data_IF_772203233937
#
_entry.id   IF_772203233937
#
_cell.length_a   1.000
_cell.length_b   1.000
_cell.length_c   1.000
_cell.angle_alpha   90.00
_cell.angle_beta   90.00
_cell.angle_gamma   90.00
#
_symmetry.space_group_name_H-M   'P 1'
#
loop_
_entity.id
_entity.type
_entity.pdbx_description
1 polymer ?
#
# COMPACT_ATOMS: atom_id res chain seq x y z
N UNK A 1 2.88 0.83 5.59
CA UNK A 1 2.81 2.08 3.91
C UNK A 1 3.49 3.09 4.80
N UNK A 2 4.23 4.29 3.62
CA UNK A 2 4.98 5.22 3.82
C UNK A 2 3.50 6.40 3.95
N UNK A 3 3.49 7.01 5.46
CA UNK A 3 2.49 7.86 5.95
C UNK A 3 2.79 9.65 5.08
N UNK A 4 2.10 10.32 4.80
CA UNK A 4 1.92 11.71 4.54
C UNK A 4 2.26 12.78 5.66
N UNK A 5 3.05 13.52 5.24
CA UNK A 5 3.93 14.53 6.31
C UNK A 5 2.70 15.10 7.26
N UNK A 6 1.89 14.49 8.00
CA UNK A 6 1.44 14.70 8.86
C UNK A 6 1.39 14.57 10.49
N UNK A 7 1.06 14.99 11.21
CA UNK A 7 1.13 14.70 12.78
C UNK A 7 0.64 13.39 13.04
N UNK A 8 1.10 12.37 14.13
CA UNK A 8 0.35 11.25 14.13
C UNK A 8 -1.07 11.24 14.81
N UNK A 9 -1.33 12.21 16.07
CA UNK A 9 -2.69 12.88 16.07
C UNK A 9 -3.56 12.27 15.40
N UNK A 10 -3.30 13.32 13.77
CA UNK A 10 -4.21 14.12 12.80
C UNK A 10 -4.22 12.86 12.45
N UNK A 11 -3.28 11.89 12.21
CA UNK A 11 -3.41 10.49 11.19
C UNK A 11 -4.63 9.67 11.68
N UNK A 12 -4.68 9.25 12.81
CA UNK A 12 -5.31 8.34 13.89
C UNK A 12 -6.72 9.20 13.36
N UNK A 13 -6.95 10.27 13.78
CA UNK A 13 -8.52 10.91 13.76
C UNK A 13 -8.64 10.75 12.41
N UNK A 14 -8.17 11.32 11.01
CA UNK A 14 -8.26 11.08 10.63
C UNK A 14 -8.64 9.76 9.60
N UNK A 15 -7.96 8.51 9.64
CA UNK A 15 -8.17 7.50 9.39
C UNK A 15 -9.86 7.08 9.73
N UNK A 16 -10.05 7.14 11.77
CA UNK A 16 -10.90 6.56 11.96
C UNK A 16 -12.63 7.58 12.02
N UNK A 17 -12.21 8.74 11.29
CA UNK A 17 -13.13 9.61 9.91
C UNK A 17 -13.37 9.04 8.77
N UNK A 18 -12.62 7.89 7.85
CA UNK A 18 -12.74 7.75 6.70
C UNK A 18 -11.78 9.33 5.42
N UNK A 19 -11.49 10.02 6.41
CA UNK A 19 -10.99 10.93 5.33
C UNK A 19 -9.13 10.76 4.83
N UNK A 20 -8.81 9.99 5.53
CA UNK A 20 -6.96 9.62 5.24
C UNK A 20 -7.66 7.59 5.07
N UNK A 21 -7.07 7.07 3.93
CA UNK A 21 -7.42 5.44 3.58
C UNK A 21 -6.34 5.35 2.57
N UNK A 22 -5.52 3.77 3.17
CA UNK A 22 -4.66 3.39 2.64
C UNK A 22 -4.59 2.32 1.66
N UNK A 23 -6.00 2.16 1.32
CA UNK A 23 -6.03 0.35 0.41
C UNK A 23 -7.48 0.53 -0.49
N UNK A 24 -7.31 0.92 -1.93
CA UNK A 24 -8.31 1.16 -2.74
C UNK A 24 -9.20 0.04 -2.70
N UNK A 25 -8.20 -1.17 -2.57
CA UNK A 25 -9.30 -2.41 -2.73
C UNK A 25 -9.80 -2.77 -1.37
N UNK A 26 -9.50 -2.41 -0.35
CA UNK A 26 -10.42 -2.34 1.01
C UNK A 26 -11.66 -1.63 1.23
N UNK A 27 -11.33 -0.60 1.01
CA UNK A 27 -12.42 0.41 1.03
C UNK A 27 -12.97 1.70 -0.02
N UNK A 28 -12.13 1.48 -1.15
CA UNK A 28 -12.83 2.41 -2.43
C UNK A 28 -14.45 2.80 -2.43
N UNK A 29 -15.15 1.32 -2.68
CA UNK A 29 -16.17 1.26 -2.50
C UNK A 29 -17.42 2.33 -1.66
N UNK A 30 -16.38 2.41 -0.55
CA UNK A 30 -16.96 3.62 0.70
C UNK A 30 -16.87 5.44 -0.02
N UNK A 31 -15.77 5.10 -0.36
CA UNK A 31 -15.25 6.08 -1.19
C UNK A 31 -16.31 6.60 -2.79
N UNK A 32 -17.35 6.20 -2.90
CA UNK A 32 -18.21 6.59 -4.38
C UNK A 32 -18.86 7.37 -4.37
N UNK A 33 -18.33 8.39 -5.42
CA UNK A 33 -19.09 9.28 -5.93
C UNK A 33 -18.39 11.02 -4.83
N UNK A 34 -17.24 10.10 -4.33
CA UNK A 34 -16.58 11.68 -3.37
C UNK A 34 -15.58 12.12 -4.24
N UNK A 35 -15.17 13.08 -3.92
CA UNK A 35 -14.00 14.07 -4.54
C UNK A 35 -12.73 13.74 -3.78
N UNK A 36 -11.98 12.89 -4.35
CA UNK A 36 -10.82 11.58 -3.92
C UNK A 36 -9.45 12.11 -4.57
N UNK A 37 -8.75 12.79 -3.61
CA UNK A 37 -7.44 13.31 -3.61
C UNK A 37 -6.44 11.69 -3.61
N UNK A 38 -5.63 11.10 -4.30
CA UNK A 38 -5.00 10.32 -4.69
C UNK A 38 -2.90 11.22 -4.44
N UNK A 39 -1.82 10.59 -2.97
CA UNK A 39 -1.29 11.14 -3.14
C UNK A 39 0.04 10.45 -3.72
N UNK A 40 0.40 10.31 -4.93
CA UNK A 40 1.80 9.84 -5.28
C UNK A 40 2.53 10.75 -6.67
N UNK A 41 3.60 10.51 -6.97
CA UNK A 41 4.69 11.22 -7.82
C UNK A 41 4.82 9.93 -9.00
N UNK A 42 4.64 8.80 -8.83
CA UNK A 42 5.49 7.74 -9.84
C UNK A 42 3.94 6.51 -10.25
N UNK A 43 4.07 6.03 -11.35
CA UNK A 43 3.63 4.78 -11.53
C UNK A 43 2.71 3.89 -10.61
N UNK A 44 2.93 3.91 -9.35
CA UNK A 44 2.20 3.18 -8.20
C UNK A 44 1.00 4.34 -8.10
N UNK A 45 1.12 5.51 -8.08
CA UNK A 45 -0.01 6.30 -7.52
C UNK A 45 -0.82 7.20 -8.95
N UNK A 46 -0.36 6.77 -10.18
CA UNK A 46 -1.22 6.51 -11.46
C UNK A 46 -2.50 5.12 -11.32
N UNK A 47 -1.74 3.94 -10.90
CA UNK A 47 -2.00 2.83 -10.74
C UNK A 47 -3.41 2.67 -9.82
N UNK A 48 -3.44 3.38 -8.45
CA UNK A 48 -4.10 3.56 -7.53
C UNK A 48 -5.30 4.49 -8.07
N UNK A 49 -4.87 5.53 -8.59
CA UNK A 49 -5.93 6.76 -8.86
C UNK A 49 -6.93 6.42 -10.41
N UNK A 50 -6.35 5.34 -11.01
CA UNK A 50 -6.91 4.44 -12.16
C UNK A 50 -7.70 3.92 -11.75
N UNK A 51 -7.33 2.69 -10.37
CA UNK A 51 -8.17 1.83 -9.65
C UNK A 51 -9.94 2.48 -9.05
N UNK A 52 -9.52 3.88 -8.62
CA UNK A 52 -10.37 4.53 -7.44
C UNK A 52 -10.99 5.44 -9.03
N UNK A 53 -10.85 5.89 -9.94
CA UNK A 53 -12.05 5.98 -11.17
C UNK A 53 -13.47 5.24 -11.05
N UNK A 54 -12.94 3.92 -10.82
CA UNK A 54 -13.80 3.11 -10.77
C UNK A 54 -15.07 3.19 -9.72
N UNK A 55 -14.99 4.28 -8.74
CA UNK A 55 -15.71 4.86 -7.91
C UNK A 55 -16.44 5.84 -7.78
N UNK A 56 -15.30 6.77 -8.34
CA UNK A 56 -15.63 8.04 -8.37
C UNK A 56 -15.12 8.57 -9.64
N UNK A 57 -15.89 9.91 -10.24
CA UNK A 57 -16.03 10.39 -11.14
C UNK A 57 -14.77 12.12 -11.24
N UNK A 58 -14.42 12.31 -10.01
CA UNK A 58 -13.92 13.05 -9.23
C UNK A 58 -11.96 12.87 -8.83
N UNK A 59 -11.39 12.45 -9.46
CA UNK A 59 -10.39 11.61 -8.89
C UNK A 59 -9.01 12.49 -9.43
N UNK A 60 -8.38 13.52 -8.41
CA UNK A 60 -7.05 13.88 -8.21
C UNK A 60 -5.97 13.38 -8.06
N UNK A 61 -4.79 12.93 -8.90
CA UNK A 61 -3.63 12.75 -8.48
C UNK A 61 -2.54 13.86 -7.72
N UNK A 62 -2.37 13.91 -6.82
CA UNK A 62 -1.61 14.80 -5.61
C UNK A 62 -0.15 14.51 -5.65
N UNK A 63 1.01 15.26 -5.62
CA UNK A 63 2.69 14.95 -5.51
C UNK A 63 3.31 16.03 -4.29
N UNK A 64 4.33 15.35 -3.57
CA UNK A 64 4.75 15.91 -2.44
C UNK A 64 6.20 16.89 -3.58
N UNK A 65 6.22 16.17 -4.48
CA UNK A 65 7.47 16.57 -4.66
C UNK A 65 7.07 17.19 -6.38
N UNK A 66 8.23 17.40 -7.02
CA UNK A 66 8.02 16.92 -9.04
C UNK A 66 7.55 15.21 -9.19
N UNK A 67 6.38 15.36 -10.41
CA UNK A 67 5.91 13.84 -10.31
C UNK A 67 6.93 13.38 -11.46
N UNK A 68 7.56 12.04 -11.27
CA UNK A 68 7.89 11.75 -11.92
C UNK A 68 7.01 10.68 -13.21
N UNK A 69 6.52 11.25 -13.51
CA UNK A 69 5.36 10.48 -14.46
C UNK A 69 5.68 10.41 -16.03
N UNK A 70 6.07 9.13 -16.42
CA UNK A 70 5.89 9.34 -17.84
C UNK A 70 4.92 10.00 -19.00
N UNK A 71 5.30 9.73 -20.09
CA UNK A 71 4.27 9.66 -21.32
C UNK A 71 3.08 9.00 -20.98
N UNK A 72 3.69 7.73 -21.01
CA UNK A 72 2.26 6.17 -20.83
C UNK A 72 1.13 6.97 -19.86
N UNK A 73 1.76 6.95 -18.40
CA UNK A 73 1.11 7.56 -17.34
C UNK A 73 0.07 8.80 -16.69
N UNK A 74 0.66 9.16 -17.76
CA UNK A 74 -0.23 10.92 -18.19
C UNK A 74 -1.11 10.73 -19.11
N UNK A 75 -0.78 9.51 -19.83
CA UNK A 75 -2.01 9.62 -21.17
C UNK A 75 -3.31 8.41 -20.55
N UNK A 76 -2.49 7.47 -19.79
CA UNK A 76 -3.90 6.92 -19.18
C UNK A 76 -4.47 7.87 -17.98
N UNK A 77 -3.93 8.85 -17.06
CA UNK A 77 -4.85 9.82 -16.64
C UNK A 77 -5.73 10.64 -17.18
N UNK A 78 -5.48 11.01 -18.53
CA UNK A 78 -6.05 11.33 -19.41
C UNK A 78 -7.56 10.81 -19.65
N UNK A 79 -7.08 9.51 -20.49
CA UNK A 79 -7.75 8.55 -20.97
C UNK A 79 -9.11 8.40 -19.61
N UNK A 80 -8.11 7.95 -18.82
CA UNK A 80 -9.27 8.13 -17.72
C UNK A 80 -10.17 8.80 -17.18
N UNK A 81 -9.59 10.37 -17.59
CA UNK A 81 -10.50 11.52 -16.75
C UNK A 81 -9.25 11.76 -15.09
N UNK A 82 -8.91 11.56 -14.74
CA UNK A 82 -8.09 11.74 -13.55
C UNK A 82 -7.37 12.95 -13.81
N UNK A 83 -7.44 13.81 -12.82
CA UNK A 83 -7.01 15.24 -12.91
C UNK A 83 -5.83 15.25 -12.24
N UNK A 84 -4.26 15.06 -13.27
CA UNK A 84 -3.30 15.60 -12.37
C UNK A 84 -2.54 16.88 -11.57
N UNK A 85 -2.80 17.19 -10.38
CA UNK A 85 -2.34 18.55 -10.01
C UNK A 85 -0.59 18.16 -9.62
N UNK A 86 -0.27 19.40 -10.62
CA UNK A 86 1.25 19.53 -10.76
C UNK A 86 2.14 20.04 -9.83
N UNK A 87 0.98 21.19 -8.68
CA UNK A 87 1.49 21.74 -7.85
C UNK A 87 1.82 20.84 -6.62
N UNK A 88 3.41 21.07 -6.08
CA UNK A 88 3.41 20.25 -5.21
C UNK A 88 2.98 20.61 -3.98
N UNK A 89 2.32 19.90 -3.19
CA UNK A 89 1.76 19.46 -2.11
C UNK A 89 2.34 19.60 -1.14
N UNK A 90 2.29 20.93 0.19
CA UNK A 90 3.13 21.13 0.98
C UNK A 90 2.55 20.72 2.72
N UNK A 91 1.50 21.23 2.50
CA UNK A 91 0.75 20.25 4.04
C UNK A 91 -1.07 20.30 4.06
N UNK A 92 -1.41 19.45 5.18
CA UNK A 92 -2.72 18.51 4.60
C UNK A 92 -3.07 19.12 6.29
N UNK A 93 -4.80 19.23 6.10
CA UNK A 93 -5.56 19.49 7.09
C UNK A 93 -6.86 18.77 7.53
N UNK A 94 -7.25 18.02 8.20
CA UNK A 94 -7.93 17.15 8.36
C UNK A 94 -9.49 17.58 9.36
N UNK A 95 -10.17 18.81 8.66
CA UNK A 95 -11.50 19.29 9.42
C UNK A 95 -12.62 18.52 9.07
N UNK A 96 -13.69 18.85 8.15
CA UNK A 96 -14.79 18.27 8.23
C UNK A 96 -14.34 17.69 6.87
N UNK A 97 -13.45 18.19 5.87
CA UNK A 97 -12.79 17.57 4.64
C UNK A 97 -11.24 17.17 4.64
N UNK A 98 -10.84 17.06 3.58
CA UNK A 98 -9.25 16.93 3.84
C UNK A 98 -8.97 18.38 2.65
N UNK A 99 -8.16 19.05 3.37
CA UNK A 99 -7.52 20.09 2.81
C UNK A 99 -5.77 20.50 2.73
N UNK A 100 -5.73 20.39 1.27
CA UNK A 100 -4.16 20.18 1.19
C UNK A 100 -3.87 22.22 0.47
N UNK A 101 -2.76 21.90 0.89
CA UNK A 101 -2.18 23.38 0.42
C UNK A 101 -0.92 22.42 -0.15
N UNK A 102 -0.83 23.78 -1.51
CA UNK A 102 0.46 23.75 -1.63
C UNK A 102 1.60 24.56 -1.95
N UNK A 103 2.88 24.35 -2.24
CA UNK A 103 4.20 25.19 -2.57
C UNK A 103 3.29 26.58 -2.54
N UNK A 104 2.50 27.36 -3.78
CA UNK A 104 2.09 28.52 -3.90
C UNK A 104 1.34 29.28 -2.99
N UNK A 105 0.58 28.56 -1.71
CA UNK A 105 -0.11 28.97 -1.54
C UNK A 105 -1.54 28.43 -1.51
N UNK A 106 -1.58 28.22 -2.68
CA UNK A 106 -3.02 27.61 -3.23
C UNK A 106 -3.87 26.41 -2.26
N UNK A 107 -5.27 26.08 -2.36
CA UNK A 107 -5.36 25.45 -1.45
C UNK A 107 -6.91 24.78 -2.09
N UNK A 108 -6.66 23.56 -1.96
CA UNK A 108 -7.71 22.51 -2.64
C UNK A 108 -8.48 21.47 -1.43
N UNK A 109 -9.97 20.75 -1.53
CA UNK A 109 -10.51 20.25 -0.71
C UNK A 109 -11.31 19.10 -1.53
N UNK A 110 -10.85 18.26 -0.95
CA UNK A 110 -10.94 16.87 -1.26
C UNK A 110 -12.19 15.79 0.40
N UNK A 111 -13.01 15.02 -0.48
CA UNK A 111 -13.06 14.43 0.73
C UNK A 111 -12.98 12.88 1.47
N UNK A 112 -11.73 12.70 0.18
CA UNK A 112 -10.46 11.60 1.43
C UNK A 112 -9.72 11.65 0.19
N UNK A 113 -8.55 11.45 1.09
CA UNK A 113 -7.16 11.21 1.12
C UNK A 113 -6.46 9.51 0.55
N UNK A 114 -6.10 9.27 -0.38
CA UNK A 114 -5.16 8.05 -0.55
C UNK A 114 -3.70 8.08 -0.74
N UNK A 115 -3.06 8.07 0.64
CA UNK A 115 -1.68 7.86 0.02
C UNK A 115 -0.65 6.65 -0.26
N UNK A 116 -0.70 6.97 -1.72
CA UNK A 116 0.16 6.10 -3.16
C UNK A 116 1.73 6.02 -2.48
N UNK A 117 1.88 6.06 -1.40
CA UNK A 117 3.68 6.64 -1.08
C UNK A 117 4.36 5.44 -1.41
N UNK A 118 4.13 4.51 -1.28
CA UNK A 118 4.79 2.84 -1.00
C UNK A 118 4.59 2.43 -0.03
N UNK A 119 5.26 1.20 0.10
CA UNK A 119 5.39 1.02 1.79
C UNK A 119 7.59 0.33 1.67
N UNK A 120 7.62 0.35 3.34
CA UNK A 120 9.12 0.28 3.53
C UNK A 120 8.80 -1.25 4.45
N UNK A 121 9.38 -2.80 3.78
CA UNK A 121 9.22 -3.30 4.46
C UNK A 121 9.87 -3.52 5.62
N UNK A 122 9.53 -4.21 6.65
CA UNK A 122 11.11 -4.12 8.02
C UNK A 122 11.75 -5.43 8.19
N UNK A 123 12.67 -5.06 7.10
CA UNK A 123 13.39 -6.54 6.47
C UNK A 123 14.80 -6.73 7.35
N UNK A 124 14.72 -6.08 8.50
CA UNK A 124 15.88 -6.07 9.36
C UNK A 124 16.38 -7.27 9.76
N UNK A 125 15.64 -8.10 10.45
CA UNK A 125 15.59 -9.56 10.70
C UNK A 125 16.13 -10.60 9.22
N UNK A 126 15.51 -10.57 8.51
CA UNK A 126 15.85 -10.86 7.42
C UNK A 126 16.94 -10.69 6.22
N UNK A 127 17.54 -9.47 6.64
CA UNK A 127 18.58 -9.26 6.16
C UNK A 127 20.18 -9.75 7.03
N UNK A 128 19.57 -9.30 8.79
CA UNK A 128 20.75 -10.35 9.33
C UNK A 128 20.93 -11.64 8.95
N UNK A 129 20.00 -11.95 8.33
CA UNK A 129 19.73 -13.56 8.10
C UNK A 129 20.44 -13.99 7.11
N UNK A 130 20.89 -12.73 6.43
CA UNK A 130 21.02 -12.82 4.57
C UNK A 130 20.22 -14.14 3.74
N UNK A 131 19.12 -13.85 4.15
CA UNK A 131 17.61 -14.44 3.37
C UNK A 131 17.48 -13.40 1.83
N UNK A 132 18.06 -14.12 0.69
CA UNK A 132 17.14 -13.43 -0.32
C UNK A 132 16.10 -12.95 -0.36
N UNK A 133 15.93 -11.27 -0.61
CA UNK A 133 14.86 -10.89 -1.35
C UNK A 133 14.56 -10.46 -2.91
N UNK A 134 13.57 -10.37 -3.58
CA UNK A 134 13.43 -9.74 -4.46
C UNK A 134 13.26 -8.78 -4.94
N UNK A 135 12.79 -7.70 -5.83
CA UNK A 135 13.53 -6.25 -5.90
C UNK A 135 12.49 -5.40 -5.37
N UNK A 136 11.38 -5.86 -5.05
CA UNK A 136 9.90 -5.33 -3.52
C UNK A 136 10.41 -5.63 -2.88
N UNK A 137 11.58 -6.09 -1.91
CA UNK A 137 12.20 -6.29 -0.78
C UNK A 137 11.46 -7.32 -0.14
N UNK A 138 10.43 -8.40 -0.72
CA UNK A 138 9.14 -9.74 -0.76
C UNK A 138 10.69 -10.74 -0.89
N UNK A 139 10.11 -11.89 0.59
CA UNK A 139 10.95 -13.03 0.51
C UNK A 139 10.27 -14.26 -0.44
N UNK A 140 11.09 -15.04 -1.03
CA UNK A 140 10.58 -16.03 -2.16
C UNK A 140 10.32 -17.34 -1.41
N UNK A 141 9.14 -17.98 -1.26
CA UNK A 141 8.58 -18.69 -0.64
C UNK A 141 7.99 -20.27 -1.50
N UNK A 142 8.38 -21.45 -0.47
CA UNK A 142 7.55 -22.63 -1.67
C UNK A 142 6.17 -22.44 -1.49
N UNK A 143 5.59 -23.16 -1.68
CA UNK A 143 4.18 -23.65 -2.02
C UNK A 143 3.65 -23.99 -0.23
N UNK A 144 4.32 -23.52 0.71
CA UNK A 144 4.87 -24.49 2.24
C UNK A 144 5.06 -23.19 3.06
N UNK A 145 5.21 -22.07 2.23
CA UNK A 145 5.55 -20.75 2.93
C UNK A 145 7.28 -21.27 3.89
N UNK A 146 7.79 -22.30 3.29
CA UNK A 146 9.33 -22.30 3.70
C UNK A 146 10.15 -21.48 2.78
N UNK A 147 11.37 -21.08 3.53
CA UNK A 147 12.40 -20.05 2.65
C UNK A 147 13.67 -21.27 2.31
N UNK A 148 14.70 -20.51 1.69
CA UNK A 148 15.62 -21.84 1.60
C UNK A 148 16.58 -21.97 2.35
N UNK A 149 16.50 -21.13 3.72
CA UNK A 149 16.58 -21.31 4.87
C UNK A 149 16.62 -22.43 5.45
N UNK A 150 16.63 -23.82 6.04
CA UNK A 150 16.45 -24.49 7.16
C UNK A 150 15.54 -24.08 8.07
N UNK A 151 14.32 -24.77 8.59
CA UNK A 151 13.61 -24.33 9.36
C UNK A 151 13.24 -22.72 9.80
N UNK A 152 13.24 -22.18 8.57
CA UNK A 152 12.84 -20.83 8.21
C UNK A 152 11.56 -20.43 7.44
N UNK A 153 10.36 -20.17 7.94
CA UNK A 153 9.73 -19.99 7.30
C UNK A 153 8.97 -18.22 7.12
N UNK A 154 8.23 -17.46 6.30
CA UNK A 154 8.10 -16.47 6.10
C UNK A 154 5.90 -16.55 5.21
N UNK A 155 5.53 -15.72 5.78
CA UNK A 155 3.58 -15.36 6.14
C UNK A 155 3.24 -14.21 5.99
N UNK A 156 2.40 -13.79 5.22
CA UNK A 156 1.81 -12.07 5.00
C UNK A 156 2.39 -11.32 4.35
N UNK A 157 2.65 -10.09 4.12
CA UNK A 157 3.29 -9.02 3.35
C UNK A 157 4.98 -8.96 3.02
N UNK A 158 5.61 -9.77 3.96
CA UNK A 158 6.84 -9.74 3.82
C UNK A 158 6.88 -11.63 2.23
N UNK A 159 5.77 -11.35 1.92
CA UNK A 159 5.94 -12.67 1.06
C UNK A 159 5.25 -12.18 -0.27
N UNK A 160 5.82 -11.79 -1.38
CA UNK A 160 6.05 -11.94 -2.89
C UNK A 160 4.07 -12.55 -3.03
N UNK A 161 3.16 -11.63 -2.90
CA UNK A 161 2.15 -12.05 -2.79
C UNK A 161 0.78 -10.69 -2.97
N UNK A 162 -0.35 -10.85 -2.69
CA UNK A 162 -1.17 -10.09 -2.73
C UNK A 162 -1.26 -9.62 -1.25
N UNK A 163 -1.08 -8.27 -0.67
CA UNK A 163 -1.12 -7.43 0.55
C UNK A 163 -2.64 -7.43 1.07
N UNK A 164 -2.87 -8.11 1.92
CA UNK A 164 -4.12 -8.68 2.05
C UNK A 164 -4.47 -9.32 3.17
N UNK A 165 -5.14 -9.03 4.65
CA UNK A 165 -5.60 -9.98 6.13
C UNK A 165 -5.70 -11.15 5.27
N UNK A 166 -6.55 -11.36 4.46
CA UNK A 166 -7.03 -12.84 4.28
C UNK A 166 -6.14 -13.87 3.48
N UNK A 167 -5.14 -12.96 2.97
CA UNK A 167 -4.27 -13.51 2.44
C UNK A 167 -2.87 -14.01 3.38
N UNK A 168 -2.57 -13.01 4.63
CA UNK A 168 -1.98 -13.14 5.28
C UNK A 168 -2.27 -14.55 6.26
N UNK A 169 -3.62 -14.21 6.65
CA UNK A 169 -3.87 -15.69 7.25
C UNK A 169 -3.91 -17.03 6.72
N UNK A 170 -4.26 -17.21 5.27
CA UNK A 170 -3.88 -18.19 4.80
C UNK A 170 -2.22 -18.83 4.70
N UNK A 171 -1.31 -17.81 4.52
CA UNK A 171 0.24 -18.11 4.55
C UNK A 171 0.18 -18.56 6.19
N UNK A 172 -0.19 -17.65 6.94
CA UNK A 172 0.34 -18.20 8.28
C UNK A 172 -0.17 -19.30 8.82
N UNK A 173 -1.61 -19.94 8.10
CA UNK A 173 -2.38 -21.24 8.13
C UNK A 173 -1.35 -22.34 7.67
N UNK A 174 -0.80 -22.55 6.42
CA UNK A 174 0.54 -22.99 5.54
C UNK A 174 1.68 -23.32 6.15
N UNK A 175 1.99 -22.30 6.58
CA UNK A 175 3.50 -21.84 7.49
C UNK A 175 3.64 -22.92 8.62
N UNK A 176 2.05 -22.80 9.59
CA UNK A 176 2.03 -23.55 10.77
C UNK A 176 1.74 -24.95 10.47
N UNK A 177 0.95 -25.28 9.47
CA UNK A 177 1.18 -26.72 9.01
C UNK A 177 2.01 -27.11 8.42
N UNK A 178 3.38 -26.51 7.66
CA UNK A 178 4.40 -27.43 7.33
C UNK A 178 5.43 -27.17 8.70
N UNK A 179 5.41 -26.37 9.66
CA UNK A 179 6.20 -26.16 10.19
C UNK A 179 5.74 -27.39 11.03
N UNK A 180 4.53 -27.84 11.96
CA UNK A 180 4.24 -29.03 12.58
C UNK A 180 4.91 -30.18 11.59
N UNK A 181 4.62 -30.63 10.98
CA UNK A 181 4.85 -31.67 9.69
C UNK A 181 6.57 -31.64 10.05
N UNK A 182 7.27 -30.79 9.41
CA UNK A 182 8.52 -30.63 9.49
C UNK A 182 9.27 -31.37 10.95
N UNK A 183 8.38 -30.51 11.77
CA UNK A 183 9.14 -31.22 13.44
C UNK A 183 8.72 -32.50 13.74
N UNK A 184 7.69 -32.95 13.18
CA UNK A 184 6.98 -34.06 13.53
C UNK A 184 7.98 -35.05 12.46
N UNK A 185 8.18 -35.04 11.27
CA UNK A 185 9.13 -35.99 10.85
C UNK A 185 11.08 -35.66 11.36
N UNK A 186 11.49 -34.26 11.41
CA UNK A 186 12.30 -34.27 12.49
C UNK A 186 12.49 -35.22 13.88
N UNK A 187 11.28 -35.79 14.96
CA UNK A 187 11.22 -36.35 15.81
C UNK A 187 10.75 -38.14 15.65
N UNK A 188 10.96 -38.27 14.37
CA UNK A 188 10.71 -39.69 13.36
C UNK A 188 9.58 -39.89 13.31
N UNK A 189 8.31 -39.28 13.48
CA UNK A 189 6.83 -39.14 13.65
C UNK A 189 6.35 -39.14 12.01
N UNK A 190 6.71 -39.83 11.30
CA UNK A 190 5.94 -39.46 9.78
C UNK A 190 4.15 -39.84 9.51
N UNK A 191 3.69 -38.90 9.03
CA UNK A 191 2.77 -39.04 9.01
C UNK A 191 2.41 -39.93 8.07
N UNK A 192 0.84 -41.12 8.55
CA UNK A 192 0.83 -41.88 7.67
C UNK A 192 -0.07 -41.30 6.52
#
# INVERSE_FOLDING_TARGET
NRRPPIAEADHDEALARGLLRYCPICDGYEASGQRIAVLGADGHGVAEALFLRRYSEDVTLLTLVEADLDQGDRADCERAGVAIETRPASAFAFDECVRVTFEDGGEERYDTLYPALGSNGNCELIDAMKVAQDEDGCVPTDRHQRLKVDGLYAAGDIVAALDQISVAMGHGAIAATAMHNDLRKKDGQTPR
#
